data_IF_373115728823
#
_entry.id   IF_373115728823
#
_cell.length_a   1.000
_cell.length_b   1.000
_cell.length_c   1.000
_cell.angle_alpha   90.00
_cell.angle_beta   90.00
_cell.angle_gamma   90.00
#
_symmetry.space_group_name_H-M   'P 1'
#
loop_
_entity.id
_entity.type
_entity.pdbx_description
1 polymer ?
#
# COMPACT_ATOMS: atom_id res chain seq x y z
N UNK A 1 4.51 0.98 -21.80
CA UNK A 1 5.24 1.93 -21.01
C UNK A 1 6.59 2.23 -21.87
N UNK A 2 6.98 3.50 -21.64
CA UNK A 2 8.47 3.76 -22.16
C UNK A 2 9.44 4.15 -21.37
N UNK A 3 10.32 3.34 -21.10
CA UNK A 3 11.44 2.46 -20.25
C UNK A 3 13.11 3.48 -20.68
N UNK A 4 13.58 4.07 -20.05
CA UNK A 4 15.00 4.40 -20.28
C UNK A 4 15.75 4.47 -18.90
N UNK A 5 16.74 4.97 -19.09
CA UNK A 5 17.92 5.28 -17.90
C UNK A 5 18.32 6.71 -18.18
N UNK A 6 18.43 7.41 -16.93
CA UNK A 6 19.50 8.34 -16.53
C UNK A 6 19.90 8.52 -15.71
N UNK A 7 21.58 8.87 -15.83
CA UNK A 7 22.11 9.07 -15.04
C UNK A 7 22.00 7.64 -14.13
N UNK A 8 22.24 6.22 -14.52
CA UNK A 8 22.30 5.30 -14.33
C UNK A 8 20.70 4.83 -13.67
N UNK A 9 19.83 5.43 -13.41
CA UNK A 9 19.00 5.02 -12.45
C UNK A 9 17.61 4.68 -13.46
N UNK A 10 16.94 4.01 -13.40
CA UNK A 10 15.72 3.08 -14.27
C UNK A 10 15.07 4.32 -13.70
N UNK A 11 13.93 4.62 -15.37
CA UNK A 11 13.12 5.64 -15.09
C UNK A 11 12.05 4.83 -16.02
N UNK A 12 10.80 5.43 -15.77
CA UNK A 12 9.49 4.65 -16.46
C UNK A 12 8.83 6.23 -17.01
N UNK A 13 8.68 6.18 -17.79
CA UNK A 13 8.46 7.47 -19.12
C UNK A 13 9.09 8.71 -18.62
N UNK A 14 10.08 8.51 -17.98
CA UNK A 14 11.01 9.76 -17.42
C UNK A 14 11.03 10.03 -15.83
N UNK A 15 10.18 8.59 -15.42
CA UNK A 15 9.94 8.94 -13.40
C UNK A 15 10.33 8.23 -13.10
N UNK A 16 10.95 8.55 -12.08
CA UNK A 16 12.02 7.51 -10.78
C UNK A 16 9.99 7.23 -10.12
N UNK A 17 10.11 5.68 -10.39
CA UNK A 17 9.05 4.93 -9.32
C UNK A 17 9.76 4.50 -7.30
N UNK A 18 9.04 4.81 -6.90
CA UNK A 18 8.67 4.50 -5.44
C UNK A 18 7.72 3.56 -5.09
N UNK A 19 7.70 2.27 -5.21
CA UNK A 19 6.37 1.93 -4.67
C UNK A 19 6.11 1.61 -3.56
N UNK A 20 5.26 2.49 -3.04
CA UNK A 20 4.99 3.09 -1.09
C UNK A 20 4.20 1.14 -0.67
N UNK A 21 3.62 0.47 -1.22
CA UNK A 21 2.92 -0.49 -1.15
C UNK A 21 3.18 -1.81 -1.09
N UNK A 22 3.65 -2.88 -1.00
CA UNK A 22 3.65 -4.01 -1.25
C UNK A 22 3.83 -4.69 0.25
N UNK A 23 3.41 -6.46 -0.32
CA UNK A 23 3.42 -7.28 0.80
C UNK A 23 3.82 -8.45 0.07
N UNK A 24 5.18 -8.91 1.08
CA UNK A 24 5.73 -9.84 1.37
C UNK A 24 5.17 -10.96 2.13
N UNK A 25 4.95 -12.08 1.49
CA UNK A 25 5.09 -13.70 1.72
C UNK A 25 2.88 -13.52 2.55
N UNK A 26 2.18 -12.31 1.61
CA UNK A 26 1.50 -12.51 2.57
C UNK A 26 0.25 -13.33 2.42
N UNK A 27 -0.21 -14.65 1.43
CA UNK A 27 -0.28 -15.83 2.15
C UNK A 27 -0.20 -16.61 3.57
N UNK A 28 1.26 -16.57 4.06
CA UNK A 28 1.53 -16.97 5.33
C UNK A 28 1.55 -15.58 6.28
N UNK A 29 1.33 -14.57 6.42
CA UNK A 29 1.07 -13.45 7.15
C UNK A 29 0.39 -13.54 8.23
N UNK A 30 0.73 -13.78 9.46
CA UNK A 30 -0.48 -14.12 10.44
C UNK A 30 -1.18 -12.90 10.60
N UNK A 31 -0.78 -11.67 10.01
CA UNK A 31 -2.01 -10.51 10.56
C UNK A 31 -2.97 -10.81 9.05
N UNK A 32 -2.16 -10.81 7.80
CA UNK A 32 -3.07 -11.10 6.44
C UNK A 32 -4.24 -12.57 6.78
N UNK A 33 -3.92 -13.34 7.67
CA UNK A 33 -4.71 -14.44 7.63
C UNK A 33 -5.99 -14.05 8.30
N UNK A 34 -5.59 -13.52 9.30
CA UNK A 34 -6.62 -13.14 10.53
C UNK A 34 -8.07 -12.46 9.33
N UNK A 35 -7.73 -11.50 8.47
CA UNK A 35 -8.74 -11.21 7.31
C UNK A 35 -9.40 -12.18 6.45
N UNK A 36 -8.93 -13.34 6.23
CA UNK A 36 -9.53 -14.59 5.89
C UNK A 36 -10.34 -15.50 6.74
N UNK A 37 -11.45 -14.77 7.78
CA UNK A 37 -12.29 -16.01 8.16
C UNK A 37 -12.84 -16.40 9.53
N UNK A 38 -11.40 -15.54 10.36
CA UNK A 38 -11.46 -16.33 11.91
C UNK A 38 -13.11 -15.02 12.59
N UNK A 39 -13.06 -14.03 12.29
CA UNK A 39 -13.94 -13.23 12.93
C UNK A 39 -15.28 -13.76 13.19
N UNK A 40 -15.92 -14.10 12.29
CA UNK A 40 -17.12 -14.70 12.35
C UNK A 40 -17.17 -16.22 12.48
N UNK A 41 -16.64 -16.86 13.33
CA UNK A 41 -16.79 -18.37 13.85
C UNK A 41 -18.19 -18.24 15.08
N UNK A 42 -19.11 -19.08 14.00
CA UNK A 42 -20.33 -19.30 14.40
C UNK A 42 -20.24 -20.87 14.47
N UNK A 43 -20.64 -21.22 14.99
CA UNK A 43 -20.76 -23.00 14.95
C UNK A 43 -21.01 -23.49 14.00
N UNK A 44 -20.09 -23.93 12.87
CA UNK A 44 -20.65 -24.74 11.76
C UNK A 44 -20.25 -26.20 11.52
N UNK A 45 -21.19 -26.78 10.88
CA UNK A 45 -20.52 -28.24 10.87
C UNK A 45 -19.20 -27.98 9.56
N UNK A 46 -18.57 -29.08 9.27
CA UNK A 46 -17.32 -29.13 8.68
C UNK A 46 -17.78 -29.18 7.31
N UNK A 47 -19.04 -29.66 6.74
CA UNK A 47 -19.36 -29.23 5.46
C UNK A 47 -20.04 -28.35 5.11
N UNK A 48 -20.89 -27.38 5.94
CA UNK A 48 -21.27 -26.28 5.70
C UNK A 48 -19.51 -25.04 5.70
N UNK A 49 -18.60 -25.54 6.34
CA UNK A 49 -17.27 -24.74 6.06
C UNK A 49 -17.10 -25.07 5.21
N UNK A 50 -16.94 -26.64 4.19
CA UNK A 50 -16.23 -26.63 3.12
C UNK A 50 -16.75 -26.13 1.93
N UNK A 51 -18.34 -26.01 2.17
CA UNK A 51 -18.99 -25.01 1.18
C UNK A 51 -18.76 -24.19 0.98
N UNK A 52 -18.79 -23.30 2.16
CA UNK A 52 -18.52 -22.05 2.05
C UNK A 52 -17.05 -21.51 1.60
N UNK A 53 -16.01 -22.08 2.37
CA UNK A 53 -14.80 -22.06 1.26
C UNK A 53 -14.21 -22.53 -0.04
N UNK A 54 -15.56 -23.23 -0.19
CA UNK A 54 -15.20 -23.42 -1.88
C UNK A 54 -16.10 -22.31 -2.90
N UNK A 55 -16.98 -21.66 -2.19
CA UNK A 55 -18.12 -20.23 -2.76
C UNK A 55 -16.63 -19.65 -2.51
N UNK A 56 -15.86 -19.13 -1.38
CA UNK A 56 -15.40 -18.23 -1.81
C UNK A 56 -13.99 -18.54 -2.65
N UNK A 57 -13.24 -19.41 -2.67
CA UNK A 57 -12.07 -20.18 -3.90
C UNK A 57 -12.92 -19.68 -5.42
N UNK A 58 -13.82 -19.94 -5.44
CA UNK A 58 -15.03 -19.73 -6.62
C UNK A 58 -14.65 -18.29 -7.00
N UNK A 59 -14.80 -17.21 -6.04
CA UNK A 59 -15.51 -15.72 -5.78
C UNK A 59 -13.75 -15.16 -6.37
N UNK A 60 -12.80 -15.70 -5.59
CA UNK A 60 -11.22 -15.85 -5.89
C UNK A 60 -10.58 -16.08 -7.21
N UNK A 61 -11.65 -17.04 -7.47
CA UNK A 61 -10.67 -17.42 -8.98
C UNK A 61 -11.48 -17.18 -10.38
N UNK A 62 -12.37 -16.38 -9.86
CA UNK A 62 -13.64 -15.45 -10.92
C UNK A 62 -12.52 -13.97 -11.04
N UNK A 63 -12.44 -13.55 -9.91
CA UNK A 63 -11.60 -12.61 -9.66
C UNK A 63 -10.63 -12.52 -10.66
N UNK A 64 -9.93 -13.30 -10.41
CA UNK A 64 -8.36 -13.19 -10.38
C UNK A 64 -8.64 -13.51 -12.27
N UNK A 65 -9.22 -14.47 -12.82
CA UNK A 65 -9.66 -14.40 -14.05
C UNK A 65 -9.92 -12.83 -15.16
N UNK A 66 -10.65 -12.65 -14.00
CA UNK A 66 -10.91 -11.18 -14.93
C UNK A 66 -10.09 -10.22 -14.96
N UNK A 67 -9.04 -9.94 -13.99
CA UNK A 67 -7.87 -9.10 -14.02
C UNK A 67 -6.90 -10.32 -14.86
N UNK A 68 -6.85 -11.43 -15.71
CA UNK A 68 -5.62 -12.11 -15.88
C UNK A 68 -4.55 -12.42 -14.98
N UNK A 69 -5.07 -12.79 -13.49
CA UNK A 69 -3.76 -13.17 -12.91
C UNK A 69 -3.77 -14.52 -12.77
N UNK A 70 -2.86 -15.18 -12.45
CA UNK A 70 -2.32 -16.67 -12.30
C UNK A 70 -3.12 -16.68 -10.91
N UNK A 71 -3.11 -17.61 -10.45
CA UNK A 71 -3.69 -18.36 -9.29
C UNK A 71 -2.08 -18.72 -8.54
N UNK A 72 -2.27 -18.39 -7.09
CA UNK A 72 -1.57 -18.68 -6.15
C UNK A 72 -0.76 -19.72 -6.46
N UNK A 73 0.77 -19.73 -6.17
CA UNK A 73 1.49 -21.08 -6.30
C UNK A 73 1.31 -21.77 -5.02
N UNK A 74 1.16 -23.40 -5.30
CA UNK A 74 0.42 -24.21 -4.06
C UNK A 74 2.22 -24.97 -3.89
N UNK A 75 2.63 -24.57 -2.77
CA UNK A 75 3.91 -25.02 -2.59
C UNK A 75 5.12 -24.64 -2.62
N UNK A 76 5.20 -23.43 -2.89
CA UNK A 76 6.16 -22.48 -2.91
C UNK A 76 6.89 -22.21 -1.70
N UNK A 77 5.97 -22.37 -0.80
CA UNK A 77 6.94 -22.11 0.73
C UNK A 77 8.52 -22.91 0.82
N UNK A 78 8.45 -24.02 0.00
CA UNK A 78 9.66 -24.44 0.42
C UNK A 78 11.00 -23.62 -0.18
N UNK A 79 10.61 -22.54 -0.82
CA UNK A 79 11.74 -22.31 -1.58
C UNK A 79 12.16 -21.21 -0.53
N UNK A 80 11.42 -20.60 0.34
CA UNK A 80 12.19 -19.77 2.07
C UNK A 80 11.99 -18.63 1.41
N UNK A 81 12.41 -17.65 2.45
CA UNK A 81 11.80 -16.19 2.43
C UNK A 81 12.97 -15.44 1.49
N UNK A 82 14.03 -16.46 1.68
CA UNK A 82 15.14 -15.40 0.67
C UNK A 82 15.41 -15.72 -0.68
N UNK A 83 14.97 -16.53 -1.15
CA UNK A 83 14.63 -16.89 -2.58
C UNK A 83 13.13 -16.01 -2.73
N UNK A 84 12.63 -15.68 -2.25
CA UNK A 84 11.09 -14.76 -3.08
C UNK A 84 11.40 -13.44 -2.55
N UNK A 85 12.75 -13.18 -1.25
CA UNK A 85 13.08 -11.62 -1.93
C UNK A 85 13.90 -11.44 -2.63
N UNK A 86 14.61 -12.63 -3.66
CA UNK A 86 15.45 -12.24 -4.54
C UNK A 86 14.07 -12.15 -5.80
N UNK A 87 13.49 -13.07 -6.55
CA UNK A 87 12.23 -12.67 -6.94
C UNK A 87 11.83 -11.26 -6.68
N UNK A 88 11.96 -11.03 -5.90
CA UNK A 88 10.85 -9.64 -5.61
C UNK A 88 12.05 -8.59 -6.04
N UNK A 89 13.14 -8.68 -5.88
CA UNK A 89 14.53 -8.23 -6.50
C UNK A 89 14.12 -7.33 -8.09
N UNK A 90 14.42 -8.90 -8.73
CA UNK A 90 14.17 -9.30 -10.00
C UNK A 90 12.91 -8.57 -10.93
N UNK A 91 11.37 -8.68 -9.72
CA UNK A 91 10.52 -8.31 -10.09
C UNK A 91 10.79 -6.37 -10.03
N UNK A 92 11.24 -5.78 -9.78
CA UNK A 92 11.26 -4.38 -9.47
C UNK A 92 12.73 -3.89 -10.32
N UNK A 93 13.31 -5.03 -10.79
CA UNK A 93 14.31 -4.34 -12.03
C UNK A 93 13.63 -4.79 -13.10
N UNK A 94 12.77 -5.10 -13.68
CA UNK A 94 12.07 -5.88 -14.75
C UNK A 94 11.06 -4.33 -14.78
N UNK A 95 10.47 -4.19 -13.89
CA UNK A 95 9.50 -2.71 -13.66
C UNK A 95 10.02 -1.76 -13.85
N UNK A 96 11.22 -1.57 -13.53
CA UNK A 96 12.43 -0.57 -13.46
C UNK A 96 11.65 0.67 -12.08
N UNK A 97 11.74 0.03 -10.91
CA UNK A 97 11.24 0.02 -9.77
C UNK A 97 12.17 0.40 -8.95
N UNK A 98 12.29 1.57 -8.43
CA UNK A 98 14.27 1.93 -7.80
C UNK A 98 14.08 1.16 -5.72
N UNK A 99 12.68 1.98 -5.81
CA UNK A 99 12.39 1.16 -3.94
C UNK A 99 10.97 0.85 -4.01
N UNK A 100 11.16 0.00 -3.22
CA UNK A 100 10.12 -0.66 -2.39
C UNK A 100 9.42 -0.50 -1.20
N UNK A 101 8.19 0.14 -0.81
CA UNK A 101 7.98 -0.43 0.71
C UNK A 101 6.79 -1.30 0.94
N UNK A 102 7.49 -2.46 1.94
CA UNK A 102 6.93 -3.84 2.20
C UNK A 102 6.25 -3.71 3.39
N UNK A 103 4.89 -3.35 3.25
CA UNK A 103 3.58 -3.35 4.57
C UNK A 103 3.18 -4.24 5.49
N UNK A 104 3.86 -5.66 5.06
CA UNK A 104 3.13 -6.79 5.43
C UNK A 104 4.73 -7.84 5.13
N UNK A 105 5.47 -8.62 6.13
CA UNK A 105 6.24 -9.74 5.52
C UNK A 105 6.23 -10.87 6.96
N UNK A 106 5.09 -11.21 7.81
CA UNK A 106 5.18 -12.34 8.48
C UNK A 106 5.49 -12.08 9.60
N UNK A 107 5.71 -10.49 10.80
CA UNK A 107 6.29 -10.11 11.31
C UNK A 107 7.27 -9.03 11.45
N UNK A 108 8.00 -8.43 12.36
CA UNK A 108 9.01 -7.24 12.35
C UNK A 108 10.74 -8.30 12.22
N UNK A 109 10.30 -9.35 12.70
CA UNK A 109 11.79 -9.86 12.42
C UNK A 109 11.92 -10.36 11.00
N UNK A 110 10.79 -10.97 10.62
CA UNK A 110 10.85 -11.56 9.21
C UNK A 110 11.04 -9.98 8.09
N UNK A 111 10.26 -9.19 8.22
CA UNK A 111 10.62 -7.76 7.49
C UNK A 111 12.27 -7.43 7.54
N UNK A 112 12.70 -7.13 8.68
CA UNK A 112 13.96 -6.79 9.16
C UNK A 112 15.07 -7.90 8.12
N UNK A 113 14.94 -9.31 8.09
CA UNK A 113 15.32 -9.82 7.24
C UNK A 113 15.32 -9.37 6.02
N UNK A 114 14.37 -9.30 5.62
CA UNK A 114 13.67 -8.62 3.76
C UNK A 114 14.48 -7.16 3.64
N UNK A 115 14.36 -6.44 4.31
CA UNK A 115 15.09 -5.34 4.10
C UNK A 115 16.20 -5.53 3.91
N UNK A 116 17.29 -6.41 5.24
CA UNK A 116 18.70 -6.11 4.74
C UNK A 116 18.69 -7.24 3.67
N UNK A 117 17.99 -7.67 3.05
CA UNK A 117 18.22 -8.86 1.72
C UNK A 117 18.28 -7.59 0.42
N UNK A 118 17.36 -6.86 0.45
CA UNK A 118 17.16 -5.76 -0.40
C UNK A 118 18.33 -5.23 -0.43
N UNK A 119 19.24 -4.64 0.12
CA UNK A 119 20.27 -3.80 -0.23
C UNK A 119 20.15 -2.19 0.03
N UNK A 120 19.27 -2.04 0.58
CA UNK A 120 19.02 -0.44 0.56
C UNK A 120 17.78 -0.26 -0.45
N UNK A 121 17.28 -1.17 -1.09
CA UNK A 121 15.77 -0.57 -2.39
C UNK A 121 15.10 -1.20 -1.59
N UNK A 122 14.52 -2.02 -0.73
CA UNK A 122 13.38 -2.48 -0.13
C UNK A 122 13.53 -2.26 1.56
N UNK A 123 12.41 -1.11 1.60
CA UNK A 123 11.86 -0.80 2.81
C UNK A 123 11.05 -1.42 3.50
N UNK A 124 11.04 -1.32 4.79
CA UNK A 124 9.86 -1.91 5.47
C UNK A 124 9.11 -1.09 6.11
N UNK A 125 7.69 -1.34 6.95
CA UNK A 125 7.29 -1.19 7.44
C UNK A 125 7.38 -1.93 8.74
N UNK A 126 6.66 -1.35 10.03
CA UNK A 126 6.40 -1.92 11.05
C UNK A 126 4.95 -2.91 11.05
N UNK A 127 4.42 -4.32 11.22
CA UNK A 127 3.34 -4.28 11.26
C UNK A 127 3.21 -4.53 13.03
N UNK A 128 1.51 -4.04 13.04
CA UNK A 128 0.61 -4.18 13.99
C UNK A 128 -0.58 -4.36 14.20
N UNK A 129 -0.72 -5.81 14.84
CA UNK A 129 -2.68 -5.96 14.54
C UNK A 129 -3.60 -5.44 15.44
N UNK A 130 -2.85 -5.12 16.52
CA UNK A 130 -4.07 -4.10 16.92
C UNK A 130 -2.90 -2.70 18.26
N UNK A 131 -3.37 -1.31 17.82
CA UNK A 131 -2.58 -0.41 18.66
C UNK A 131 -2.91 -0.58 20.48
N UNK A 132 -4.29 -1.07 20.65
CA UNK A 132 -4.81 -1.41 21.77
C UNK A 132 -3.34 -2.09 22.55
N UNK A 133 -3.43 -3.02 22.67
CA UNK A 133 -2.27 -4.21 23.19
C UNK A 133 -1.26 -3.60 23.89
N UNK A 134 -1.51 -4.48 25.39
CA UNK A 134 -0.30 -3.92 26.18
C UNK A 134 1.10 -3.87 25.65
N UNK A 135 1.80 -2.66 25.78
CA UNK A 135 3.33 -2.62 25.32
C UNK A 135 3.76 -2.81 23.57
N UNK A 136 2.20 -2.58 23.00
CA UNK A 136 1.85 -1.74 21.23
C UNK A 136 3.06 -0.62 21.11
N UNK A 137 3.09 0.34 21.74
CA UNK A 137 4.04 1.23 21.43
C UNK A 137 5.56 1.16 21.38
N UNK A 138 5.83 0.03 22.48
CA UNK A 138 7.55 -0.45 23.09
C UNK A 138 7.91 -1.12 22.32
N UNK A 139 6.57 -2.20 21.61
CA UNK A 139 6.89 -3.07 20.21
C UNK A 139 7.41 -2.14 19.18
N UNK A 140 6.47 -1.59 18.92
CA UNK A 140 6.57 -0.10 17.60
C UNK A 140 7.64 0.33 17.44
N UNK A 141 8.56 1.30 19.12
CA UNK A 141 9.80 1.62 18.90
C UNK A 141 10.81 0.66 18.53
N UNK A 142 10.58 -0.55 19.72
CA UNK A 142 11.82 -1.33 19.18
C UNK A 142 12.30 -1.73 17.62
N UNK A 143 11.02 -1.80 17.15
CA UNK A 143 10.44 -2.28 15.66
C UNK A 143 11.44 -1.17 14.91
N UNK A 144 11.53 -0.05 14.98
CA UNK A 144 12.21 1.32 14.45
C UNK A 144 13.52 1.50 14.74
N UNK A 145 13.92 1.29 15.87
CA UNK A 145 15.20 1.76 16.50
C UNK A 145 15.99 0.94 16.39
N UNK A 146 15.46 -1.19 16.09
CA UNK A 146 16.74 -2.01 16.04
C UNK A 146 16.42 -2.16 14.79
N UNK A 147 14.97 -2.36 13.74
CA UNK A 147 14.88 -2.91 12.42
C UNK A 147 15.35 -1.80 11.20
N UNK A 148 15.53 -0.81 11.92
CA UNK A 148 15.47 0.50 10.67
C UNK A 148 14.01 0.33 9.92
N UNK A 149 13.22 0.12 10.30
CA UNK A 149 11.54 -0.06 9.84
C UNK A 149 11.16 1.43 9.81
N UNK A 150 10.19 1.76 8.37
CA UNK A 150 9.99 3.56 8.01
C UNK A 150 8.71 3.72 8.17
N UNK A 151 7.90 3.19 8.83
CA UNK A 151 6.61 3.66 9.32
C UNK A 151 5.66 2.13 10.04
N UNK A 152 4.27 2.29 10.02
CA UNK A 152 3.64 1.75 11.13
C UNK A 152 1.97 1.04 10.19
N UNK A 153 2.54 -0.32 9.71
CA UNK A 153 0.81 -0.97 8.68
C UNK A 153 0.01 -1.34 9.91
N UNK A 154 -1.14 -0.90 9.88
CA UNK A 154 -2.40 -1.23 10.77
C UNK A 154 -3.54 -1.84 9.63
N UNK A 155 -3.89 -3.00 10.38
CA UNK A 155 -5.89 -2.53 9.10
C UNK A 155 -6.23 -3.23 10.56
N UNK A 156 -7.46 -1.67 10.52
CA UNK A 156 -8.18 -1.14 11.30
C UNK A 156 -9.31 -2.30 11.46
N UNK A 157 -9.82 -3.46 10.71
CA UNK A 157 -10.66 -3.86 10.73
C UNK A 157 -10.45 -4.98 12.06
N UNK A 158 -9.02 -5.42 12.38
CA UNK A 158 -8.35 -5.96 13.29
C UNK A 158 -8.25 -5.44 14.64
N UNK A 159 -8.63 -4.26 14.61
CA UNK A 159 -8.35 -3.39 15.87
C UNK A 159 -9.54 -3.86 16.86
N UNK A 160 -9.05 -3.94 18.23
CA UNK A 160 -10.11 -4.30 19.88
C UNK A 160 -11.01 -2.72 19.80
N UNK A 161 -10.41 -1.90 19.34
CA UNK A 161 -11.40 -0.47 19.96
C UNK A 161 -11.15 0.26 18.48
N UNK A 162 -12.06 1.64 18.41
CA UNK A 162 -12.02 2.79 17.38
C UNK A 162 -10.77 3.07 17.59
N UNK A 163 -10.42 4.04 16.50
CA UNK A 163 -8.88 4.37 16.29
C UNK A 163 -8.57 5.70 17.47
N UNK A 164 -9.95 6.59 17.38
CA UNK A 164 -10.33 7.55 18.59
C UNK A 164 -10.05 7.34 19.68
N UNK A 165 -10.10 5.64 20.21
CA UNK A 165 -9.79 5.68 21.70
C UNK A 165 -8.75 6.03 21.80
N UNK A 166 -8.83 7.19 23.07
CA UNK A 166 -7.06 7.48 23.56
C UNK A 166 -5.89 6.51 24.01
N UNK A 167 -6.22 5.60 23.82
CA UNK A 167 -5.47 4.36 24.13
C UNK A 167 -4.62 3.62 23.37
N UNK A 168 -4.90 4.09 22.45
CA UNK A 168 -4.19 4.00 21.11
C UNK A 168 -2.91 5.04 21.18
N UNK A 169 -3.20 6.43 21.77
CA UNK A 169 -1.93 7.52 21.72
C UNK A 169 -0.29 7.31 22.02
N UNK A 170 -0.19 6.52 22.86
CA UNK A 170 1.19 6.07 22.99
C UNK A 170 1.83 5.40 21.52
N UNK A 171 0.96 5.01 20.84
CA UNK A 171 1.25 4.22 19.48
C UNK A 171 1.62 5.71 18.76
N UNK A 172 0.93 6.48 18.72
CA UNK A 172 0.76 7.90 17.94
C UNK A 172 1.86 8.79 18.25
N UNK A 173 2.20 8.47 19.14
CA UNK A 173 3.53 9.45 19.70
C UNK A 173 5.05 9.14 19.22
N UNK A 174 4.76 7.66 19.28
CA UNK A 174 5.91 7.15 19.06
C UNK A 174 6.17 7.30 17.43
N UNK A 175 5.42 7.22 16.86
CA UNK A 175 5.31 7.70 15.18
C UNK A 175 5.54 9.21 14.78
N UNK A 176 5.21 10.16 15.87
CA UNK A 176 5.58 11.29 16.07
C UNK A 176 7.25 11.59 16.28
N UNK A 177 7.24 10.89 16.99
CA UNK A 177 8.55 11.22 17.66
C UNK A 177 9.96 10.93 17.12
N UNK A 178 9.89 9.51 16.13
CA UNK A 178 10.34 8.68 14.69
C UNK A 178 9.75 9.82 13.87
N UNK A 179 9.29 10.67 13.48
CA UNK A 179 8.95 11.24 12.26
C UNK A 179 8.34 9.87 11.15
N UNK A 180 7.68 8.95 11.12
CA UNK A 180 7.23 8.07 10.42
C UNK A 180 5.82 7.95 10.18
N UNK A 181 5.51 7.39 8.92
CA UNK A 181 3.54 7.55 8.68
C UNK A 181 3.17 6.26 9.13
N UNK A 182 1.87 6.46 8.97
CA UNK A 182 1.67 5.58 9.97
C UNK A 182 -0.37 4.93 8.71
N UNK A 183 0.35 3.93 8.17
CA UNK A 183 -0.81 3.36 7.20
C UNK A 183 -1.48 2.32 7.83
N UNK A 184 -2.90 3.10 7.59
CA UNK A 184 -3.87 2.24 8.12
C UNK A 184 -4.88 1.91 6.81
N UNK A 185 -5.76 0.89 7.12
CA UNK A 185 -6.24 0.30 6.22
C UNK A 185 -7.59 0.40 6.39
N UNK A 186 -8.52 1.16 6.15
CA UNK A 186 -10.20 1.08 6.79
C UNK A 186 -10.97 0.72 5.33
N UNK A 187 -12.01 0.48 5.57
CA UNK A 187 -12.92 -0.22 4.65
C UNK A 187 -13.05 -1.54 4.14
N UNK A 188 -13.50 -2.60 3.29
CA UNK A 188 -12.91 -3.85 2.78
C UNK A 188 -11.32 -3.98 3.13
N UNK A 189 -11.39 -5.08 3.94
CA UNK A 189 -10.07 -6.13 3.82
C UNK A 189 -10.08 -7.21 3.50
N UNK A 190 -9.22 -7.79 2.86
CA UNK A 190 -8.87 -9.48 2.56
C UNK A 190 -9.66 -8.96 1.17
N UNK A 191 -9.37 -10.82 0.71
CA UNK A 191 -10.03 -11.03 -0.66
C UNK A 191 -11.68 -11.07 -0.65
N UNK A 192 -12.04 -12.12 -1.31
CA UNK A 192 -13.48 -12.67 -0.94
C UNK A 192 -13.53 -13.45 0.41
N UNK A 193 -14.76 -13.48 1.27
CA UNK A 193 -15.18 -13.62 2.39
C UNK A 193 -14.34 -13.12 3.21
N UNK A 194 -13.52 -11.83 2.92
CA UNK A 194 -12.19 -10.66 3.85
C UNK A 194 -14.05 -9.75 4.40
N UNK A 195 -13.49 -8.95 5.44
CA UNK A 195 -14.45 -8.49 6.51
C UNK A 195 -14.86 -6.67 5.44
N UNK A 196 -15.89 -6.67 5.23
CA UNK A 196 -16.55 -5.78 4.42
C UNK A 196 -16.88 -4.30 5.54
N UNK A 197 -17.64 -5.36 6.97
CA UNK A 197 -18.13 -4.05 7.83
C UNK A 197 -17.96 -4.09 8.99
N UNK A 198 -17.28 -3.29 10.07
CA UNK A 198 -17.51 -3.64 10.85
C UNK A 198 -17.38 -1.96 12.32
N UNK A 199 -17.46 -1.92 13.07
CA UNK A 199 -16.73 -0.33 13.60
C UNK A 199 -15.76 0.21 13.70
N UNK A 200 -14.99 -0.57 13.33
CA UNK A 200 -13.05 -0.10 12.91
C UNK A 200 -13.04 0.28 11.82
N UNK A 201 -13.54 -0.09 11.06
CA UNK A 201 -13.35 0.48 9.09
C UNK A 201 -13.68 1.44 8.82
N UNK A 202 -14.63 1.90 9.78
CA UNK A 202 -14.78 3.78 9.08
C UNK A 202 -13.83 4.64 9.61
N UNK A 203 -13.39 5.38 8.07
CA UNK A 203 -11.99 6.41 8.13
C UNK A 203 -12.25 7.44 8.76
N UNK A 204 -13.58 8.02 9.01
CA UNK A 204 -14.60 8.86 10.27
C UNK A 204 -13.43 9.39 11.22
N UNK A 205 -13.68 8.22 12.27
CA UNK A 205 -13.05 8.05 13.44
C UNK A 205 -11.28 8.95 13.26
N UNK A 206 -10.71 8.98 12.49
CA UNK A 206 -9.43 9.28 12.41
C UNK A 206 -9.50 10.81 12.28
N UNK A 207 -10.59 11.24 12.30
CA UNK A 207 -10.44 12.98 12.55
C UNK A 207 -9.59 13.26 13.67
N UNK A 208 -10.58 12.74 14.53
CA UNK A 208 -9.80 12.97 16.14
C UNK A 208 -8.59 12.86 16.25
N UNK A 209 -8.08 11.73 15.74
CA UNK A 209 -6.63 11.49 15.79
C UNK A 209 -5.53 11.97 15.34
N UNK A 210 -5.86 12.61 14.26
CA UNK A 210 -5.30 13.29 13.13
C UNK A 210 -5.23 14.87 13.79
N UNK A 211 -6.54 15.71 14.42
CA UNK A 211 -6.22 16.33 15.30
C UNK A 211 -5.48 16.84 16.40
N UNK A 212 -5.59 15.19 17.17
CA UNK A 212 -5.13 15.76 18.19
C UNK A 212 -3.47 15.21 18.10
N UNK A 213 -3.23 14.46 17.29
CA UNK A 213 -1.57 14.52 16.63
C UNK A 213 -1.08 14.92 15.58
N UNK A 214 -0.99 16.00 15.14
CA UNK A 214 -0.42 17.28 13.66
C UNK A 214 0.73 16.65 13.30
N UNK A 215 1.37 16.08 14.04
CA UNK A 215 2.94 15.78 13.82
C UNK A 215 3.04 14.45 13.14
N UNK A 216 2.22 13.78 13.14
CA UNK A 216 1.94 12.08 12.33
C UNK A 216 1.25 11.88 10.79
N UNK A 217 1.62 11.45 10.00
CA UNK A 217 1.52 11.22 9.13
C UNK A 217 0.45 10.37 8.89
N UNK A 218 -0.56 10.44 8.63
CA UNK A 218 -1.40 9.19 8.57
C UNK A 218 -1.70 8.96 7.05
N UNK A 219 -1.56 8.03 6.75
CA UNK A 219 -1.86 7.61 4.72
C UNK A 219 -3.41 6.68 5.43
N UNK A 220 -3.86 6.77 4.00
CA UNK A 220 -4.91 5.89 4.24
C UNK A 220 -5.20 5.05 2.15
N UNK A 221 -4.79 3.62 2.81
CA UNK A 221 -4.78 3.12 1.05
C UNK A 221 -5.67 3.32 0.35
N UNK A 222 -5.52 3.05 -1.23
CA UNK A 222 -6.64 2.68 -2.38
C UNK A 222 -7.21 3.88 -2.22
N UNK A 223 -7.19 5.02 -1.96
CA UNK A 223 -8.13 5.99 -1.86
C UNK A 223 -9.21 6.05 -0.90
N UNK A 224 -9.03 5.40 -0.16
CA UNK A 224 -10.12 4.69 0.83
C UNK A 224 -11.45 3.41 0.63
N UNK A 225 -10.73 3.30 -0.56
CA UNK A 225 -11.60 2.05 -0.91
C UNK A 225 -12.93 2.51 -1.39
N UNK A 226 -13.94 1.76 -0.39
CA UNK A 226 -15.57 2.29 -0.09
C UNK A 226 -16.11 3.34 -0.01
N UNK A 227 -15.14 3.96 1.17
CA UNK A 227 -15.09 5.02 1.37
C UNK A 227 -14.57 6.85 0.94
N UNK A 228 -14.41 6.77 -0.15
CA UNK A 228 -13.60 7.42 -1.06
C UNK A 228 -14.46 9.41 -0.87
N UNK A 229 -15.58 9.31 -1.02
CA UNK A 229 -16.00 10.50 -0.37
C UNK A 229 -15.79 11.42 0.53
N UNK A 230 -16.00 10.05 2.49
CA UNK A 230 -15.63 10.50 3.29
C UNK A 230 -14.05 11.08 3.38
N UNK A 231 -13.33 10.44 2.80
CA UNK A 231 -11.75 10.36 3.07
C UNK A 231 -11.63 11.38 2.47
N UNK A 232 -12.57 11.88 1.06
CA UNK A 232 -11.72 13.29 0.48
C UNK A 232 -11.95 14.28 1.73
N UNK A 233 -13.25 14.23 2.35
CA UNK A 233 -13.69 14.94 3.36
C UNK A 233 -12.37 15.64 4.33
N UNK A 234 -12.44 13.89 5.19
CA UNK A 234 -11.18 13.65 6.21
C UNK A 234 -9.72 14.64 5.92
N UNK A 235 -9.49 14.64 4.40
CA UNK A 235 -8.31 15.49 4.24
C UNK A 235 -8.53 16.21 3.91
N UNK A 236 -10.03 17.10 3.53
CA UNK A 236 -10.09 18.61 3.96
C UNK A 236 -10.07 18.88 5.31
N UNK A 237 -10.29 18.23 6.11
CA UNK A 237 -10.48 18.70 7.61
C UNK A 237 -9.17 18.99 8.57
N UNK A 238 -8.23 17.82 7.73
CA UNK A 238 -7.00 17.07 8.23
C UNK A 238 -6.14 17.10 7.41
N UNK A 239 -4.65 18.48 7.60
CA UNK A 239 -4.02 18.17 6.07
C UNK A 239 -2.45 17.70 6.62
N UNK A 240 -2.31 16.84 8.04
CA UNK A 240 -1.59 15.64 7.71
C UNK A 240 -2.17 14.07 7.62
N UNK A 241 -3.63 13.91 6.70
CA UNK A 241 -4.20 13.26 6.32
C UNK A 241 -3.31 13.10 4.95
N UNK A 242 -2.66 11.66 4.27
CA UNK A 242 -2.73 11.32 2.88
C UNK A 242 -3.49 10.22 2.36
N UNK A 243 -3.29 9.76 1.14
CA UNK A 243 -3.65 8.50 0.40
C UNK A 243 -2.64 8.00 -0.21
N UNK A 244 -2.75 6.87 -0.57
CA UNK A 244 -2.10 5.44 -1.40
C UNK A 244 -2.86 5.33 -2.44
N UNK A 245 -2.16 4.91 -3.66
CA UNK A 245 -2.94 4.56 -5.21
C UNK A 245 -2.99 3.05 -5.32
N UNK A 246 -2.83 2.22 -4.03
CA UNK A 246 -2.52 0.90 -4.40
C UNK A 246 -3.68 0.28 -4.52
N UNK A 247 -3.80 -0.74 -5.41
CA UNK A 247 -4.87 -1.99 -6.02
C UNK A 247 -6.08 -1.11 -6.40
N UNK A 248 -6.23 0.40 -6.67
CA UNK A 248 -7.40 1.15 -6.78
C UNK A 248 -8.15 0.80 -8.56
N UNK A 249 -6.94 0.25 -8.87
CA UNK A 249 -7.26 -0.18 -10.09
C UNK A 249 -8.61 -1.01 -10.51
N UNK A 250 -9.09 -2.08 -9.16
CA UNK A 250 -9.63 -3.29 -9.33
C UNK A 250 -10.87 -2.49 -8.48
N UNK A 251 -10.38 -2.05 -7.66
CA UNK A 251 -11.67 -1.83 -6.29
C UNK A 251 -13.03 -0.95 -6.94
N UNK A 252 -12.66 -0.02 -7.69
CA UNK A 252 -13.75 0.96 -8.51
C UNK A 252 -14.62 -0.06 -8.87
N UNK A 253 -14.67 -1.05 -9.71
CA UNK A 253 -15.33 -1.18 -10.02
C UNK A 253 -16.94 -2.26 -8.82
N UNK A 254 -16.73 -2.15 -7.56
CA UNK A 254 -17.61 -2.31 -6.60
C UNK A 254 -18.66 -0.97 -6.80
N UNK A 255 -17.80 -0.18 -7.19
CA UNK A 255 -18.79 1.21 -6.43
C UNK A 255 -20.25 1.26 -7.45
N UNK A 256 -21.31 1.43 -6.76
CA UNK A 256 -22.59 1.58 -7.56
C UNK A 256 -23.24 2.86 -8.48
N UNK A 257 -22.30 3.51 -8.01
CA UNK A 257 -22.02 5.16 -9.13
C UNK A 257 -20.78 4.42 -9.93
N UNK A 258 -21.40 4.96 -11.36
CA UNK A 258 -20.64 4.95 -12.40
C UNK A 258 -19.33 5.77 -11.97
N UNK A 259 -17.52 5.00 -11.89
CA UNK A 259 -16.17 5.52 -11.20
C UNK A 259 -15.53 5.26 -11.74
N UNK A 260 -14.68 5.87 -12.42
CA UNK A 260 -13.45 5.32 -12.93
C UNK A 260 -12.14 5.64 -11.76
N UNK A 261 -11.26 5.04 -12.56
CA UNK A 261 -10.29 5.37 -12.00
C UNK A 261 -9.71 6.98 -12.00
N UNK A 262 -9.48 7.12 -13.10
CA UNK A 262 -9.71 8.55 -13.69
C UNK A 262 -10.31 9.39 -12.86
N UNK A 263 -11.55 8.98 -12.67
CA UNK A 263 -12.36 10.27 -12.09
C UNK A 263 -11.66 10.14 -10.22
N UNK A 264 -11.46 8.97 -9.33
CA UNK A 264 -10.91 9.62 -8.41
C UNK A 264 -9.53 9.76 -8.32
N UNK A 265 -8.91 9.89 -9.29
CA UNK A 265 -7.29 10.21 -9.36
C UNK A 265 -7.69 12.19 -9.37
N UNK A 266 -9.07 12.30 -10.21
CA UNK A 266 -8.74 13.62 -10.54
C UNK A 266 -9.62 14.25 -9.87
N UNK A 267 -10.27 13.86 -8.26
CA UNK A 267 -11.04 14.48 -7.51
C UNK A 267 -10.21 14.68 -6.55
N UNK A 268 -9.11 13.49 -6.16
CA UNK A 268 -7.77 13.89 -5.11
C UNK A 268 -7.41 14.61 -5.60
N UNK A 269 -6.57 14.69 -6.79
CA UNK A 269 -5.84 15.65 -7.36
C UNK A 269 -6.16 17.52 -7.25
N UNK A 270 -7.23 17.43 -7.78
CA UNK A 270 -7.95 18.80 -8.14
C UNK A 270 -7.95 19.46 -6.53
N UNK A 271 -8.60 18.17 -5.14
CA UNK A 271 -9.05 18.76 -4.15
C UNK A 271 -7.89 19.36 -3.07
N UNK A 272 -6.49 18.19 -3.20
CA UNK A 272 -5.84 18.11 -2.35
C UNK A 272 -4.00 18.14 -2.52
N UNK A 273 -4.05 18.45 -4.29
CA UNK A 273 -2.99 18.07 -4.98
C UNK A 273 -1.80 16.77 -4.95
N UNK A 274 -1.14 16.71 -6.13
CA UNK A 274 -0.19 15.88 -5.71
C UNK A 274 0.64 16.16 -4.63
N UNK A 275 0.96 16.26 -3.94
CA UNK A 275 1.83 16.77 -2.04
C UNK A 275 1.24 15.04 -1.61
N UNK A 276 -0.07 15.18 -1.58
CA UNK A 276 -1.30 14.20 -0.82
C UNK A 276 -1.48 13.06 -1.48
N UNK A 277 -1.00 12.45 -2.42
CA UNK A 277 -1.34 11.27 -3.11
C UNK A 277 0.43 10.42 -3.45
N UNK A 278 -0.07 9.01 -2.79
CA UNK A 278 1.18 8.43 -3.10
C UNK A 278 1.48 7.30 -3.91
N UNK A 279 2.04 7.21 -4.87
CA UNK A 279 1.86 5.87 -5.56
C UNK A 279 2.21 4.38 -5.16
N UNK A 280 1.54 3.07 -4.93
CA UNK A 280 1.89 1.76 -4.52
C UNK A 280 0.85 1.13 -5.39
N UNK A 281 1.18 -0.24 -5.30
CA UNK A 281 0.19 -1.28 -6.31
C UNK A 281 -0.50 -2.25 -5.75
N UNK A 282 -0.10 -2.47 -4.61
CA UNK A 282 -1.09 -3.31 -3.87
C UNK A 282 -0.51 -4.91 -4.45
N UNK A 283 1.20 -5.24 -4.79
CA UNK A 283 1.30 -6.15 -5.28
C UNK A 283 1.90 -7.38 -4.42
N UNK A 284 1.48 -8.52 -4.22
CA UNK A 284 1.63 -9.64 -3.05
C UNK A 284 1.73 -10.63 -3.26
N UNK A 285 1.88 -11.70 -4.33
CA UNK A 285 1.88 -13.16 -3.90
C UNK A 285 2.44 -13.09 -5.64
N UNK A 286 3.38 -14.54 -5.22
CA UNK A 286 3.70 -15.17 -6.56
C UNK A 286 2.75 -16.12 -7.37
N UNK A 287 2.77 -16.42 -8.49
CA UNK A 287 3.28 -15.65 -9.76
C UNK A 287 2.91 -14.82 -9.77
N UNK A 288 1.90 -14.20 -9.56
CA UNK A 288 1.49 -12.26 -9.98
C UNK A 288 2.55 -11.53 -9.75
N UNK A 289 3.33 -11.68 -9.21
CA UNK A 289 4.57 -10.94 -8.40
C UNK A 289 3.87 -9.08 -8.96
N UNK A 290 5.16 -8.48 -9.20
CA UNK A 290 4.64 -7.06 -9.67
C UNK A 290 3.57 -6.57 -10.41
N UNK A 291 2.47 -5.62 -10.20
CA UNK A 291 1.54 -5.70 -10.82
C UNK A 291 1.65 -4.79 -12.16
N UNK A 292 2.49 -4.88 -12.86
CA UNK A 292 3.07 -3.60 -14.00
C UNK A 292 1.40 -3.10 -14.42
N UNK A 293 0.58 -3.61 -14.57
CA UNK A 293 -0.38 -2.75 -15.45
C UNK A 293 -0.97 -1.92 -14.28
N UNK A 294 -1.19 -1.95 -13.03
CA UNK A 294 -1.50 -0.77 -11.98
C UNK A 294 -0.46 0.47 -12.04
N UNK A 295 0.65 0.32 -12.26
CA UNK A 295 1.43 1.36 -12.88
C UNK A 295 1.46 2.37 -14.56
N UNK A 296 0.98 1.02 -14.95
CA UNK A 296 1.19 1.56 -16.11
C UNK A 296 0.00 2.78 -16.91
N UNK A 297 -1.51 1.69 -16.01
CA UNK A 297 -2.51 2.09 -16.06
C UNK A 297 -2.59 4.04 -15.24
N UNK A 298 -1.62 3.78 -14.14
CA UNK A 298 -2.07 5.00 -13.33
C UNK A 298 -1.36 6.43 -14.16
N UNK A 299 -0.04 5.80 -14.76
CA UNK A 299 0.85 6.50 -14.94
C UNK A 299 -0.32 7.53 -16.38
N UNK A 300 -0.35 6.36 -17.30
CA UNK A 300 -1.23 6.64 -18.16
C UNK A 300 -2.87 7.69 -18.08
N UNK A 301 -3.41 7.73 -16.75
CA UNK A 301 -4.13 7.96 -16.54
C UNK A 301 -3.88 9.63 -16.08
N UNK A 302 -2.74 9.80 -15.24
CA UNK A 302 -1.75 11.10 -14.86
C UNK A 302 -1.82 11.71 -16.05
N UNK A 303 -1.25 11.49 -17.28
CA UNK A 303 -0.92 12.26 -18.64
C UNK A 303 -2.22 12.46 -19.06
N UNK A 304 -3.00 11.47 -19.26
CA UNK A 304 -4.22 12.09 -19.86
C UNK A 304 -4.89 13.20 -19.29
N UNK A 305 -5.04 12.93 -18.02
CA UNK A 305 -5.50 14.42 -17.00
C UNK A 305 -4.65 15.60 -17.34
N UNK A 306 -3.50 15.48 -17.97
CA UNK A 306 -2.56 16.72 -18.27
C UNK A 306 -1.78 17.20 -17.09
N UNK A 307 -1.85 16.05 -16.03
CA UNK A 307 -0.66 16.66 -15.11
C UNK A 307 0.74 16.71 -15.74
N UNK A 308 1.03 18.10 -14.80
CA UNK A 308 2.33 18.34 -15.46
C UNK A 308 3.57 17.07 -15.05
N UNK A 309 4.64 16.98 -15.51
CA UNK A 309 5.52 15.41 -15.07
C UNK A 309 5.85 15.49 -13.85
N UNK A 310 6.35 17.17 -13.33
CA UNK A 310 6.39 17.64 -11.67
C UNK A 310 5.83 16.81 -10.82
N UNK A 311 4.18 17.14 -11.24
CA UNK A 311 3.36 16.09 -10.05
C UNK A 311 3.26 15.06 -10.33
N UNK A 312 3.57 14.62 -11.24
CA UNK A 312 3.40 12.80 -11.96
C UNK A 312 4.82 12.53 -11.17
N UNK A 313 5.89 12.97 -10.92
CA UNK A 313 6.86 12.91 -10.25
C UNK A 313 6.77 12.77 -9.18
N UNK A 314 5.96 13.76 -8.66
CA UNK A 314 5.80 14.00 -6.93
C UNK A 314 4.88 12.67 -6.75
N UNK A 315 4.03 12.25 -7.21
CA UNK A 315 3.38 11.33 -7.02
C UNK A 315 3.56 10.23 -6.61
N UNK A 316 4.48 9.58 -8.37
CA UNK A 316 4.87 8.41 -8.06
C UNK A 316 6.94 8.12 -7.50
N UNK A 317 7.17 8.99 -7.22
CA UNK A 317 8.44 8.66 -6.16
C UNK A 317 8.90 9.91 -5.29
N UNK A 318 8.20 11.49 -5.52
CA UNK A 318 9.35 11.89 -4.65
C UNK A 318 8.30 12.45 -2.68
N UNK A 319 6.94 12.28 -2.93
CA UNK A 319 6.00 11.72 -1.46
C UNK A 319 6.60 10.67 -0.95
N UNK A 320 6.64 9.50 -1.56
CA UNK A 320 7.20 8.05 -0.76
C UNK A 320 8.45 8.27 -0.43
N UNK A 321 9.39 8.66 -0.99
CA UNK A 321 10.97 8.91 -0.74
C UNK A 321 10.89 9.83 0.39
N UNK A 322 10.21 10.93 0.71
CA UNK A 322 10.13 11.80 1.54
C UNK A 322 9.66 11.71 3.08
N UNK A 323 8.17 10.35 2.53
CA UNK A 323 7.69 10.02 3.69
C UNK A 323 8.82 8.91 4.33
N UNK A 324 9.53 8.24 4.15
CA UNK A 324 10.32 6.63 3.97
C UNK A 324 11.40 7.12 4.07
N UNK A 325 12.57 8.48 4.21
CA UNK A 325 13.66 8.88 3.92
C UNK A 325 14.49 8.37 3.79
N UNK A 326 14.41 8.12 2.85
CA UNK A 326 15.43 7.84 1.38
C UNK A 326 16.15 8.63 1.64
N UNK A 327 17.70 8.18 2.00
CA UNK A 327 18.35 9.03 1.98
C UNK A 327 19.19 9.03 0.62
N UNK A 328 19.46 10.54 0.72
CA UNK A 328 20.49 10.92 -1.04
C UNK A 328 18.99 11.07 -2.16
N UNK A 329 17.73 10.45 -2.16
CA UNK A 329 17.00 10.24 -3.14
C UNK A 329 16.61 11.85 -3.80
N UNK A 330 16.84 11.89 -4.75
CA UNK A 330 16.54 13.47 -5.65
C UNK A 330 15.62 12.38 -7.07
N UNK A 331 14.80 13.49 -7.45
CA UNK A 331 13.95 12.85 -8.51
C UNK A 331 14.93 13.03 -9.86
N UNK A 332 14.37 12.02 -10.89
CA UNK A 332 14.60 12.05 -12.31
C UNK A 332 14.46 14.00 -12.76
N UNK A 333 15.21 14.39 -13.52
CA UNK A 333 14.87 15.55 -14.48
C UNK A 333 13.83 15.21 -15.47
N UNK A 334 13.01 15.61 -15.24
CA UNK A 334 12.14 15.01 -16.45
C UNK A 334 12.62 15.79 -18.29
N UNK A 335 13.13 16.49 -17.68
CA UNK A 335 13.26 17.96 -18.99
C UNK A 335 14.93 16.87 -19.34
N UNK A 336 15.69 16.27 -18.87
CA UNK A 336 16.85 15.17 -19.52
C UNK A 336 15.81 14.53 -20.69
N UNK A 337 14.55 14.00 -20.37
CA UNK A 337 14.09 13.24 -21.28
C UNK A 337 13.85 13.74 -22.98
N UNK A 338 13.30 14.95 -22.97
CA UNK A 338 13.29 15.53 -24.27
C UNK A 338 14.21 16.03 -25.29
N UNK A 339 15.56 16.12 -24.62
CA UNK A 339 16.85 15.97 -25.35
C UNK A 339 17.51 14.73 -25.71
N UNK A 340 17.03 13.37 -25.46
CA UNK A 340 17.26 12.15 -25.64
C UNK A 340 16.49 11.64 -27.15
N UNK A 341 15.16 12.33 -27.29
CA UNK A 341 14.35 10.93 -28.29
C UNK A 341 14.50 11.91 -29.80
N UNK A 342 15.14 11.23 -30.31
CA UNK A 342 15.46 11.56 -31.85
C UNK A 342 14.09 11.28 -32.62
N UNK A 343 13.59 12.57 -32.45
CA UNK A 343 12.44 12.12 -33.68
C UNK A 343 10.90 12.03 -33.87
N UNK A 344 10.31 11.89 -32.50
CA UNK A 344 9.05 11.16 -32.53
C UNK A 344 8.08 12.61 -32.85
N UNK A 345 7.52 12.47 -33.88
CA UNK A 345 6.37 12.77 -34.03
C UNK A 345 4.95 12.64 -33.44
N UNK A 346 4.14 13.49 -32.64
CA UNK A 346 3.04 13.20 -32.38
C UNK A 346 1.98 12.49 -32.80
#
# INVERSE_FOLDING_TARGET
>A
VHVSRIANRPVVQGISIVDFHLHFRMPFDPLTKSLSGGQFACEESSAAAADRAAKVAGMSARWRRSWDFADPEQGDADQGPEAEADRWAAELDDNHVEHAAFVTAGGNDAMAKLVARGGGRFLGMAAMADPFQPGAAENFRQALERYDLRGLKIFAPLMSARIDDPGADPVWRVAAEHRVPVLIHFGHCGSAGGIAHNEMIEPAWLETVAKRHPDVTFVIPHFGIQHVQQVLFLMWACPNVQVDTSGSNQWVRFMAQQLTLEDVFRRFYETHGPERIIFGTDSSWFPRGYVRRYLADQLRICWEMGMPASHVQQIFGANAASLLRIEGWTPADPALHTAQAPGAKL
#
